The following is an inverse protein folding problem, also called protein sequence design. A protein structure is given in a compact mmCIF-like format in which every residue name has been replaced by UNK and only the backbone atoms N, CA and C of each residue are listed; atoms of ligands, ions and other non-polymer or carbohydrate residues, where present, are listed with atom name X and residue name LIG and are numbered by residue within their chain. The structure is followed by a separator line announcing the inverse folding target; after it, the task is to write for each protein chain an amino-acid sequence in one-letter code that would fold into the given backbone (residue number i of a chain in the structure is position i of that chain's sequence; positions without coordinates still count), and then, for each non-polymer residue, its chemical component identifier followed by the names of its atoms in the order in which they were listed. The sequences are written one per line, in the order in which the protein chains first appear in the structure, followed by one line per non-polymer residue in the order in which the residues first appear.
data_IF_684199798868
#
_entry.id   IF_684199798868
#
_cell.length_a   1.000
_cell.length_b   1.000
_cell.length_c   1.000
_cell.angle_alpha   90.00
_cell.angle_beta   90.00
_cell.angle_gamma   90.00
#
_symmetry.space_group_name_H-M   'P 1'
#
loop_
_entity.id
_entity.type
_entity.pdbx_description
1 polymer ?
#
# COMPACT_ATOMS: atom_id res chain seq x y z
N UNK A 1 -3.27 23.60 10.07
CA UNK A 1 -3.09 22.95 9.61
C UNK A 1 -3.25 22.12 9.64
N UNK A 2 -3.79 20.90 10.19
CA UNK A 2 -3.94 20.56 10.35
C UNK A 2 -4.32 19.87 9.32
N UNK A 3 -4.23 19.05 9.04
CA UNK A 3 -3.43 18.44 7.87
C UNK A 3 -4.31 17.22 7.62
N UNK A 4 -5.42 17.00 7.47
CA UNK A 4 -6.07 15.90 7.04
C UNK A 4 -5.28 14.59 6.93
N UNK A 5 -4.09 14.80 5.53
CA UNK A 5 -4.21 13.40 4.87
C UNK A 5 -3.02 13.16 6.17
N UNK A 6 -2.38 13.46 7.09
CA UNK A 6 -1.57 12.97 8.21
C UNK A 6 -2.42 11.81 9.28
N UNK A 7 -3.41 11.10 8.57
CA UNK A 7 -4.38 10.22 9.29
C UNK A 7 -2.99 8.99 9.74
N UNK A 8 -2.87 8.65 10.93
CA UNK A 8 -2.14 7.47 10.78
C UNK A 8 -2.65 6.57 9.96
N UNK A 9 -1.36 5.58 9.26
CA UNK A 9 -1.77 4.42 8.74
C UNK A 9 -2.01 3.37 9.92
N UNK A 10 -3.00 2.53 9.43
CA UNK A 10 -3.46 1.69 9.84
C UNK A 10 -2.37 0.28 9.98
N UNK A 11 -1.89 -0.51 10.87
CA UNK A 11 -0.90 -1.18 10.69
C UNK A 11 -1.05 -2.68 9.14
N UNK A 12 -2.13 -2.85 8.78
CA UNK A 12 -2.39 -3.45 7.65
C UNK A 12 -2.34 -2.82 6.27
N UNK A 13 -2.17 -1.30 6.27
CA UNK A 13 -2.00 -0.15 5.43
C UNK A 13 -0.91 -0.40 5.14
N UNK A 14 -0.04 -0.08 6.07
CA UNK A 14 1.95 -0.16 6.38
C UNK A 14 2.51 -1.30 5.93
N UNK A 15 1.88 -2.65 6.16
CA UNK A 15 2.20 -3.78 5.99
C UNK A 15 2.18 -3.84 4.31
N UNK A 16 0.42 -3.75 3.69
CA UNK A 16 0.41 -3.51 1.86
C UNK A 16 1.33 -2.77 1.73
N UNK A 17 1.87 -1.79 2.11
CA UNK A 17 2.73 -0.54 1.17
C UNK A 17 3.97 -0.93 1.46
N UNK A 18 4.72 -1.31 2.30
CA UNK A 18 5.67 -2.30 2.23
C UNK A 18 5.96 -3.65 1.36
N UNK A 19 4.87 -4.31 0.90
CA UNK A 19 4.92 -5.88 0.43
C UNK A 19 4.80 -5.18 -0.82
N UNK A 20 4.26 -3.80 -1.29
CA UNK A 20 4.15 -3.29 -2.64
C UNK A 20 5.86 -2.87 -3.05
N UNK A 21 6.23 -2.20 -2.28
CA UNK A 21 7.64 -1.59 -2.39
C UNK A 21 8.71 -2.89 -2.67
N UNK A 22 8.79 -3.70 -1.81
CA UNK A 22 9.52 -4.82 -1.80
C UNK A 22 9.39 -5.71 -2.88
N UNK A 23 8.36 -5.91 -3.17
CA UNK A 23 7.56 -6.72 -4.32
C UNK A 23 7.54 -6.44 -5.63
N UNK A 24 8.20 -5.00 -5.85
CA UNK A 24 7.98 -4.21 -7.08
C UNK A 24 9.19 -4.69 -8.04
N UNK A 25 10.23 -5.18 -7.11
CA UNK A 25 11.90 -5.55 -8.43
C UNK A 25 12.13 -6.60 -7.75
N UNK A 26 12.13 -7.38 -9.08
CA UNK A 26 12.70 -8.78 -8.94
C UNK A 26 11.74 -9.29 -10.11
N UNK A 27 12.05 -10.29 -10.19
CA UNK A 27 10.88 -11.50 -11.11
C UNK A 27 10.03 -11.89 -10.50
N UNK A 28 9.78 -12.06 -9.63
CA UNK A 28 8.56 -12.84 -8.92
C UNK A 28 7.75 -11.46 -8.22
N UNK A 29 7.42 -10.29 -8.96
CA UNK A 29 6.75 -9.77 -8.56
C UNK A 29 5.25 -9.72 -8.11
N UNK A 30 4.93 -9.42 -6.74
CA UNK A 30 3.69 -10.05 -6.48
C UNK A 30 2.57 -8.78 -7.16
N UNK A 31 1.46 -9.30 -7.42
CA UNK A 31 -0.14 -8.60 -7.46
C UNK A 31 -0.31 -7.32 -6.65
N UNK A 32 -0.83 -6.50 -6.60
CA UNK A 32 -1.49 -5.62 -6.11
C UNK A 32 -2.86 -6.46 -5.28
N UNK A 33 -3.14 -7.38 -5.65
CA UNK A 33 -4.15 -7.87 -4.56
C UNK A 33 -3.63 -9.16 -4.56
N UNK A 34 -2.21 -10.15 -4.52
CA UNK A 34 -1.51 -10.69 -3.54
C UNK A 34 -0.83 -9.82 -2.03
N UNK A 35 -1.03 -8.62 -2.45
CA UNK A 35 -0.03 -7.87 -1.69
C UNK A 35 -1.25 -7.63 -0.54
N UNK A 36 -2.20 -7.62 -0.80
CA UNK A 36 -3.62 -7.26 0.22
C UNK A 36 -3.73 -7.94 0.97
N UNK A 37 -4.05 -9.68 0.35
CA UNK A 37 -4.33 -10.52 0.92
C UNK A 37 -3.21 -10.62 1.92
N UNK A 38 -2.19 -10.54 1.69
CA UNK A 38 -0.92 -11.07 2.43
C UNK A 38 -0.83 -9.78 3.23
N UNK A 39 -0.98 -8.77 3.21
CA UNK A 39 -1.43 -8.12 4.50
C UNK A 39 -2.50 -7.87 5.52
N UNK A 40 -3.53 -9.10 4.94
CA UNK A 40 -4.28 -9.05 6.17
C UNK A 40 -5.42 -9.13 5.41
N UNK A 41 -6.38 -8.07 4.04
CA UNK A 41 -7.02 -8.19 3.78
C UNK A 41 -8.15 -9.12 3.53
N UNK A 42 -9.54 -8.99 3.72
CA UNK A 42 -10.29 -10.18 2.98
C UNK A 42 -10.05 -10.96 1.99
N UNK A 43 -9.61 -11.92 1.46
CA UNK A 43 -9.76 -12.47 0.07
C UNK A 43 -10.77 -11.88 -1.05
N UNK A 44 -11.83 -11.83 -0.70
CA UNK A 44 -12.75 -11.51 -1.72
C UNK A 44 -13.05 -10.08 -2.12
N UNK A 45 -12.56 -9.28 -1.00
CA UNK A 45 -12.59 -7.95 -0.52
C UNK A 45 -10.94 -7.16 -1.69
N UNK A 46 -10.05 -8.52 -1.66
CA UNK A 46 -8.48 -7.95 -1.47
C UNK A 46 -8.35 -6.95 -2.95
N UNK A 47 -9.01 -7.59 -3.94
CA UNK A 47 -8.80 -6.62 -5.27
C UNK A 47 -9.19 -5.17 -4.94
N UNK A 48 -10.54 -5.09 -4.64
CA UNK A 48 -10.95 -3.42 -4.59
C UNK A 48 -9.75 -2.67 -3.53
N UNK A 49 -9.40 -3.17 -2.78
CA UNK A 49 -8.88 -2.81 -1.41
C UNK A 49 -7.39 -2.27 -1.41
N UNK A 50 -6.82 -3.62 -2.62
CA UNK A 50 -5.59 -3.27 -3.72
C UNK A 50 -6.03 -1.88 -4.33
N UNK A 51 -6.84 -1.81 -5.12
CA UNK A 51 -7.06 -0.83 -5.98
C UNK A 51 -7.56 0.75 -5.12
N UNK A 52 -7.89 0.30 -3.90
CA UNK A 52 -8.38 1.97 -3.27
C UNK A 52 -6.81 2.36 -2.47
N UNK A 53 -6.02 1.58 -2.13
CA UNK A 53 -5.33 1.88 -1.35
C UNK A 53 -4.10 1.96 -2.28
N UNK A 54 -3.77 2.01 -3.54
CA UNK A 54 -3.07 2.70 -4.43
C UNK A 54 -3.49 3.68 -5.13
N UNK A 55 -4.61 4.31 -5.17
CA UNK A 55 -5.01 5.54 -5.57
C UNK A 55 -5.45 6.43 -4.66
N UNK A 56 -4.64 7.31 -4.87
CA UNK A 56 -3.85 8.47 -4.40
C UNK A 56 -5.40 9.30 -4.49
N UNK A 57 -6.27 9.40 -5.25
CA UNK A 57 -7.33 10.26 -4.86
C UNK A 57 -8.13 9.63 -3.62
N UNK A 58 -7.67 8.38 -3.32
CA UNK A 58 -8.97 7.57 -2.32
C UNK A 58 -8.24 7.27 -1.06
N UNK A 59 -6.84 7.11 -1.00
CA UNK A 59 -5.74 7.36 -0.05
C UNK A 59 -4.69 7.58 -0.40
N UNK A 60 -4.30 9.20 -0.58
CA UNK A 60 -3.13 9.46 -0.40
C UNK A 60 -2.22 9.56 0.45
N UNK A 61 -2.65 9.30 1.94
CA UNK A 61 -1.48 8.55 2.93
C UNK A 61 -0.80 7.67 2.44
N UNK A 62 -1.69 6.39 1.51
CA UNK A 62 -0.78 5.49 1.57
C UNK A 62 0.30 5.60 0.64
N UNK A 63 -0.13 5.98 -0.24
CA UNK A 63 0.46 6.65 -1.56
C UNK A 63 1.97 7.20 -1.20
N UNK A 64 1.74 8.04 -0.66
CA UNK A 64 2.54 8.94 -0.33
C UNK A 64 3.64 7.83 0.66
N UNK A 65 3.12 7.28 1.76
CA UNK A 65 4.09 6.33 2.49
C UNK A 65 4.61 5.21 1.64
N UNK A 66 4.00 5.02 0.34
CA UNK A 66 4.85 3.71 -0.62
C UNK A 66 6.00 4.77 -1.24
N UNK A 67 5.60 5.96 -1.38
CA UNK A 67 6.67 7.19 -2.05
C UNK A 67 7.98 7.16 -1.43
N UNK A 68 7.81 7.43 -0.22
CA UNK A 68 8.98 7.54 0.53
C UNK A 68 9.40 5.75 0.87
N UNK A 69 8.74 5.21 0.93
CA UNK A 69 9.42 3.98 1.19
C UNK A 69 10.46 3.55 -0.12
N UNK A 70 10.05 3.73 -1.17
CA UNK A 70 10.72 4.00 -2.42
C UNK A 70 12.40 4.41 -2.93
N UNK A 71 11.97 5.55 -1.49
CA UNK A 71 13.19 6.46 -1.79
C UNK A 71 14.15 6.24 -0.81
N UNK A 72 13.65 5.20 0.38
CA UNK A 72 14.63 4.34 1.18
C UNK A 72 15.11 2.80 0.28
N UNK A 73 14.11 2.35 -0.22
CA UNK A 73 15.15 1.81 -1.13
C UNK A 73 16.50 1.91 -2.25
N UNK A 74 16.35 2.75 -1.86
CA UNK A 74 17.14 3.39 -3.56
C UNK A 74 18.51 3.41 -2.95
#
# INVERSE_FOLDING_TARGET
MKNIINKPLTEMQKTFARLIVENSFGENAMSHTDCAKKAGYAPESAAQRAYELTNPEICPNVCRYIEELKNEFR
#
